data_IF_107421320177
#
_entry.id   IF_107421320177
#
_cell.length_a   1.000
_cell.length_b   1.000
_cell.length_c   1.000
_cell.angle_alpha   90.00
_cell.angle_beta   90.00
_cell.angle_gamma   90.00
#
_symmetry.space_group_name_H-M   'P 1'
#
loop_
_entity.id
_entity.type
_entity.pdbx_description
1 polymer ?
#
# COMPACT_ATOMS: atom_id res chain seq x y z
N UNK A 1 -45.89 -6.62 -50.02
CA UNK A 1 -46.39 -5.06 -49.97
C UNK A 1 -44.94 -4.66 -50.66
N UNK A 2 -44.14 -4.70 -51.54
CA UNK A 2 -43.52 -4.20 -52.29
C UNK A 2 -43.51 -4.99 -54.18
N UNK A 3 -44.56 -4.03 -54.68
CA UNK A 3 -44.72 -5.13 -56.11
C UNK A 3 -44.32 -3.55 -56.83
N UNK A 4 -43.24 -3.02 -56.55
CA UNK A 4 -42.41 -1.79 -57.13
C UNK A 4 -40.72 -1.48 -57.65
N UNK A 5 -40.31 -1.40 -58.73
CA UNK A 5 -38.55 -1.37 -58.55
C UNK A 5 -38.53 -0.29 -57.52
N UNK A 6 -39.23 0.66 -57.89
CA UNK A 6 -38.55 1.64 -56.63
C UNK A 6 -38.36 1.41 -55.15
N UNK A 7 -39.60 0.77 -54.84
CA UNK A 7 -39.80 0.37 -53.10
C UNK A 7 -39.01 -0.89 -52.87
N UNK A 8 -38.22 -1.87 -53.86
CA UNK A 8 -37.43 -2.32 -53.77
C UNK A 8 -35.63 -1.77 -53.42
N UNK A 9 -35.65 -0.80 -54.71
CA UNK A 9 -34.45 0.37 -54.30
C UNK A 9 -34.37 0.99 -53.20
N UNK A 10 -35.58 1.65 -52.47
CA UNK A 10 -35.08 2.42 -51.28
C UNK A 10 -34.96 1.70 -50.20
N UNK A 11 -36.03 0.17 -50.19
CA UNK A 11 -35.39 -0.75 -48.92
C UNK A 11 -34.16 -1.21 -49.09
N UNK A 12 -33.32 -1.53 -50.60
CA UNK A 12 -31.88 -1.87 -50.50
C UNK A 12 -30.69 -0.55 -49.68
N UNK A 13 -31.39 0.79 -50.36
CA UNK A 13 -30.72 1.84 -49.31
C UNK A 13 -30.55 1.69 -48.14
N UNK A 14 -31.64 1.62 -47.59
CA UNK A 14 -32.36 1.77 -46.04
C UNK A 14 -31.30 0.70 -45.16
N UNK A 15 -31.45 -0.76 -45.60
CA UNK A 15 -31.00 -1.88 -45.39
C UNK A 15 -29.46 -1.42 -45.16
N UNK A 16 -28.72 -0.77 -46.17
CA UNK A 16 -27.07 -1.18 -46.18
C UNK A 16 -26.67 0.23 -45.56
N UNK A 17 -27.82 1.45 -45.24
CA UNK A 17 -27.38 2.36 -44.33
C UNK A 17 -27.19 2.27 -42.98
N UNK A 18 -28.75 1.51 -42.37
CA UNK A 18 -29.16 0.54 -41.69
C UNK A 18 -27.92 -0.11 -40.74
N UNK A 19 -27.39 -1.05 -41.70
CA UNK A 19 -26.40 -1.89 -41.39
C UNK A 19 -25.08 -1.31 -40.57
N UNK A 20 -24.71 -0.88 -42.18
CA UNK A 20 -23.70 0.28 -42.21
C UNK A 20 -23.22 0.91 -40.28
N UNK A 21 -24.64 1.52 -40.17
CA UNK A 21 -24.76 2.35 -38.74
C UNK A 21 -24.80 1.45 -37.82
N UNK A 22 -24.94 0.64 -37.91
CA UNK A 22 -24.87 -0.79 -36.92
C UNK A 22 -23.40 -1.25 -36.47
N UNK A 23 -22.74 -1.42 -37.72
CA UNK A 23 -21.33 -1.87 -38.45
C UNK A 23 -20.58 -0.73 -37.08
N UNK A 24 -20.52 0.18 -37.76
CA UNK A 24 -19.53 1.56 -37.15
C UNK A 24 -20.17 1.32 -35.48
N UNK A 25 -21.09 1.20 -34.91
CA UNK A 25 -21.28 1.49 -33.53
C UNK A 25 -21.09 0.31 -32.71
N UNK A 26 -20.83 -0.89 -33.76
CA UNK A 26 -20.14 -1.69 -32.96
C UNK A 26 -18.82 -1.81 -32.97
N UNK A 27 -18.24 -1.58 -33.91
CA UNK A 27 -16.71 -0.83 -34.12
C UNK A 27 -16.23 -0.12 -32.73
N UNK A 28 -16.92 1.15 -32.78
CA UNK A 28 -17.24 2.25 -31.90
C UNK A 28 -17.01 1.71 -30.46
N UNK A 29 -17.82 0.60 -29.69
CA UNK A 29 -18.61 0.33 -29.30
C UNK A 29 -17.23 -0.40 -28.38
N UNK A 30 -17.01 -1.48 -29.14
CA UNK A 30 -15.52 -2.35 -28.93
C UNK A 30 -14.43 -1.86 -28.38
N UNK A 31 -14.23 -0.48 -29.37
CA UNK A 31 -13.04 0.46 -29.53
C UNK A 31 -12.85 0.88 -27.62
N UNK A 32 -14.23 1.70 -27.78
CA UNK A 32 -14.54 2.39 -26.51
C UNK A 32 -14.09 1.36 -25.22
N UNK A 33 -14.50 0.41 -25.21
CA UNK A 33 -15.10 -0.80 -24.08
C UNK A 33 -13.62 -1.39 -23.88
N UNK A 34 -12.49 -1.48 -24.98
CA UNK A 34 -11.56 -1.99 -24.60
C UNK A 34 -10.15 -0.62 -24.23
N UNK A 35 -10.82 0.48 -24.38
CA UNK A 35 -9.38 1.31 -24.00
C UNK A 35 -10.04 1.51 -22.65
N UNK A 36 -11.45 1.78 -22.37
CA UNK A 36 -12.03 1.79 -20.45
C UNK A 36 -11.29 0.47 -20.05
N UNK A 37 -11.64 -0.66 -20.48
CA UNK A 37 -10.91 -1.49 -19.79
C UNK A 37 -9.28 -1.48 -19.80
N UNK A 38 -8.83 -1.19 -20.49
CA UNK A 38 -7.42 -1.16 -20.60
C UNK A 38 -6.50 0.14 -19.37
N UNK A 39 -7.69 1.10 -19.79
CA UNK A 39 -7.37 2.20 -18.56
C UNK A 39 -7.65 2.38 -16.86
N UNK A 40 -8.62 1.41 -16.74
CA UNK A 40 -9.04 1.12 -15.46
C UNK A 40 -7.84 0.32 -14.95
N UNK A 41 -7.24 -0.90 -15.43
CA UNK A 41 -6.19 -1.66 -15.48
C UNK A 41 -5.03 -1.25 -14.95
N UNK A 42 -4.72 -0.23 -15.62
CA UNK A 42 -3.45 0.88 -15.83
C UNK A 42 -3.66 2.02 -14.34
N UNK A 43 -5.13 2.48 -14.01
CA UNK A 43 -5.28 3.26 -12.99
C UNK A 43 -5.04 2.26 -11.56
N UNK A 44 -5.62 1.19 -12.03
CA UNK A 44 -5.53 0.24 -10.37
C UNK A 44 -3.69 -0.24 -10.12
N UNK A 45 -3.17 -0.78 -11.35
CA UNK A 45 -2.30 -0.47 -11.07
C UNK A 45 -1.22 0.40 -10.75
N UNK A 46 -1.49 2.00 -10.91
CA UNK A 46 -0.98 2.75 -10.75
C UNK A 46 -1.44 3.44 -9.38
N UNK A 47 -2.34 3.50 -8.82
CA UNK A 47 -2.66 3.06 -7.35
C UNK A 47 -2.35 1.98 -6.44
N UNK A 48 -2.00 0.91 -6.86
CA UNK A 48 -1.24 -0.14 -5.81
C UNK A 48 -0.02 0.33 -5.52
N UNK A 49 0.92 0.89 -6.79
CA UNK A 49 2.00 1.25 -6.72
C UNK A 49 2.08 2.52 -5.72
N UNK A 50 1.46 3.00 -5.82
CA UNK A 50 1.35 4.92 -4.77
C UNK A 50 1.43 4.41 -3.31
N UNK A 51 0.13 3.05 -3.20
CA UNK A 51 -0.01 2.86 -2.12
C UNK A 51 1.32 2.28 -1.45
N UNK A 52 1.54 1.08 -2.29
CA UNK A 52 2.63 0.73 -1.57
C UNK A 52 4.12 1.11 -1.39
N UNK A 53 4.34 2.49 -2.62
CA UNK A 53 5.31 3.25 -2.07
C UNK A 53 5.21 4.20 -0.85
N UNK A 54 4.02 4.84 -0.26
CA UNK A 54 3.47 5.45 0.93
C UNK A 54 3.70 4.52 2.10
N UNK A 55 3.49 3.29 1.97
CA UNK A 55 3.57 2.34 3.22
C UNK A 55 5.27 2.05 3.36
N UNK A 56 5.28 1.59 2.09
CA UNK A 56 7.22 1.85 2.27
C UNK A 56 7.89 2.90 2.40
N UNK A 57 7.44 3.79 2.48
CA UNK A 57 8.04 5.09 3.10
C UNK A 57 7.91 5.47 4.43
N UNK A 58 6.48 5.18 4.70
CA UNK A 58 5.81 5.28 6.22
C UNK A 58 6.97 4.42 6.70
N UNK A 59 6.95 2.81 6.59
CA UNK A 59 7.61 1.65 7.16
C UNK A 59 9.33 2.25 7.81
N UNK A 60 9.53 2.72 6.18
CA UNK A 60 11.10 3.08 6.06
C UNK A 60 11.17 4.45 7.52
N UNK A 61 10.62 5.58 7.52
CA UNK A 61 10.36 6.74 8.16
C UNK A 61 10.18 6.49 9.79
N UNK A 62 9.25 5.07 10.06
CA UNK A 62 9.65 4.35 11.23
C UNK A 62 11.00 3.83 11.56
N UNK A 63 11.33 3.05 10.74
CA UNK A 63 12.53 2.47 10.87
C UNK A 63 13.73 3.67 11.23
N UNK A 64 13.79 4.44 10.81
CA UNK A 64 14.76 6.19 11.39
C UNK A 64 14.46 6.12 12.25
N UNK A 65 13.24 6.56 12.54
CA UNK A 65 13.26 6.72 14.31
C UNK A 65 13.33 6.13 14.80
N UNK A 66 13.26 4.74 15.02
CA UNK A 66 13.74 3.55 15.73
C UNK A 66 14.92 3.77 15.97
N UNK A 67 15.88 3.85 14.92
CA UNK A 67 17.39 3.72 14.83
C UNK A 67 17.66 5.28 15.34
N UNK A 68 17.19 5.71 15.05
CA UNK A 68 18.04 7.34 15.76
C UNK A 68 17.47 7.10 17.70
N UNK A 69 17.04 6.31 17.96
CA UNK A 69 16.89 6.26 19.61
C UNK A 69 18.01 5.34 19.82
N UNK A 70 19.13 4.64 19.48
CA UNK A 70 20.53 3.87 19.74
C UNK A 70 21.12 5.28 20.01
N UNK A 71 20.99 6.55 19.87
CA UNK A 71 22.06 7.46 20.98
C UNK A 71 21.46 7.76 21.68
N UNK A 72 20.28 6.93 22.43
CA UNK A 72 19.80 7.47 23.41
C UNK A 72 20.48 6.30 24.74
N UNK A 73 20.52 4.71 24.04
CA UNK A 73 21.07 4.07 24.72
C UNK A 73 22.37 4.57 26.15
N UNK A 74 23.30 5.17 25.67
CA UNK A 74 24.38 4.91 26.62
C UNK A 74 24.20 6.10 27.51
N UNK A 75 23.09 6.99 27.44
CA UNK A 75 22.47 8.24 27.90
C UNK A 75 22.24 8.13 29.69
N UNK A 76 23.07 8.90 31.01
CA UNK A 76 22.25 8.37 31.96
C UNK A 76 20.38 8.41 32.33
N UNK A 77 20.20 9.32 31.90
CA UNK A 77 18.33 9.10 31.62
C UNK A 77 17.81 9.48 30.01
N UNK A 78 17.71 8.23 29.76
CA UNK A 78 17.09 7.47 28.53
C UNK A 78 15.81 7.87 27.78
N UNK A 79 14.82 7.93 29.52
CA UNK A 79 13.67 7.98 29.54
C UNK A 79 12.95 9.33 28.32
N UNK A 80 13.36 10.51 28.29
CA UNK A 80 12.83 11.92 27.36
C UNK A 80 13.04 11.35 26.25
N UNK A 81 14.06 10.57 25.66
CA UNK A 81 14.24 10.65 24.16
C UNK A 81 13.34 9.47 24.12
N UNK A 82 12.88 7.90 24.73
CA UNK A 82 11.50 7.42 24.53
C UNK A 82 10.55 8.31 23.99
N UNK A 83 10.08 9.38 25.42
CA UNK A 83 8.57 9.95 24.91
C UNK A 83 8.43 10.94 23.94
N UNK A 84 9.77 11.20 23.44
CA UNK A 84 9.75 12.21 22.29
C UNK A 84 9.53 11.09 21.09
N UNK A 85 10.08 10.18 20.94
CA UNK A 85 10.14 9.43 20.16
C UNK A 85 8.29 8.57 19.88
N UNK A 86 7.61 8.67 20.88
CA UNK A 86 6.21 8.28 21.39
C UNK A 86 5.11 9.69 20.66
N UNK A 87 5.81 10.80 21.03
CA UNK A 87 5.25 12.14 20.48
C UNK A 87 5.37 12.72 19.04
N UNK A 88 6.32 11.80 18.56
CA UNK A 88 6.80 11.34 16.93
C UNK A 88 5.91 10.75 16.34
N UNK A 89 5.50 9.83 17.20
CA UNK A 89 4.50 9.01 16.20
C UNK A 89 4.60 7.44 16.49
N UNK A 90 5.48 6.93 17.25
CA UNK A 90 5.69 5.83 17.81
C UNK A 90 4.47 5.25 18.96
N UNK A 91 3.95 4.40 18.83
CA UNK A 91 2.95 3.91 19.65
C UNK A 91 3.34 3.66 21.24
N UNK A 92 4.68 3.02 21.31
CA UNK A 92 5.40 2.83 22.55
C UNK A 92 7.10 2.51 21.75
N UNK A 93 8.18 3.39 22.67
CA UNK A 93 9.64 3.28 22.85
C UNK A 93 10.27 2.80 23.84
N UNK A 94 11.01 1.68 23.46
CA UNK A 94 11.69 1.08 24.91
C UNK A 94 12.90 0.78 24.30
N UNK A 95 13.42 0.24 25.15
CA UNK A 95 15.30 -0.44 25.01
C UNK A 95 14.87 -1.70 25.83
N UNK A 96 15.54 -2.51 25.30
CA UNK A 96 15.77 -4.22 26.11
C UNK A 96 17.42 -4.35 25.69
N UNK A 97 18.27 -4.38 26.77
CA UNK A 97 19.59 -4.83 26.78
C UNK A 97 20.03 -6.67 26.89
N UNK A 98 20.73 -6.92 26.09
CA UNK A 98 20.69 -8.42 25.85
C UNK A 98 21.14 -8.74 27.30
N UNK A 99 21.34 -8.19 28.60
CA UNK A 99 21.63 -8.41 30.47
C UNK A 99 20.34 -8.67 30.55
N UNK A 100 19.37 -8.31 29.74
CA UNK A 100 17.90 -8.22 30.20
C UNK A 100 17.31 -6.49 30.91
N UNK A 101 18.34 -5.88 30.65
CA UNK A 101 17.83 -4.30 31.36
C UNK A 101 17.23 -3.98 30.22
N UNK A 102 16.06 -3.35 31.19
CA UNK A 102 14.78 -2.71 30.16
C UNK A 102 14.53 -1.07 30.55
N UNK A 103 14.26 -0.22 29.34
CA UNK A 103 13.53 0.99 30.03
C UNK A 103 12.84 0.97 28.75
N UNK A 104 11.72 1.18 29.68
CA UNK A 104 10.06 1.41 29.40
C UNK A 104 9.30 2.69 29.63
N UNK A 105 8.33 3.39 28.64
CA UNK A 105 7.63 4.17 29.11
C UNK A 105 6.43 4.78 30.00
N UNK A 106 6.23 3.12 29.72
CA UNK A 106 5.34 2.30 31.12
C UNK A 106 5.91 1.09 31.29
N UNK A 107 5.77 1.15 33.33
CA UNK A 107 6.68 0.33 34.29
C UNK A 107 5.78 -1.19 33.47
N UNK A 108 7.23 -2.15 33.47
CA UNK A 108 6.74 -3.40 33.41
C UNK A 108 6.47 -4.26 34.91
N UNK A 109 5.62 -5.49 34.44
CA UNK A 109 5.95 -6.27 35.48
C UNK A 109 7.26 -6.75 36.53
N UNK A 110 7.76 -7.06 37.54
CA UNK A 110 9.41 -7.47 38.31
C UNK A 110 9.38 -8.59 37.27
N UNK A 111 10.88 -8.91 36.85
CA UNK A 111 10.89 -10.34 36.15
C UNK A 111 10.96 -10.39 34.59
N UNK A 112 10.24 -9.09 34.07
CA UNK A 112 10.16 -9.06 32.30
C UNK A 112 11.11 -9.46 31.80
N UNK A 113 11.12 -10.61 31.01
CA UNK A 113 12.36 -10.47 29.94
C UNK A 113 12.00 -10.17 28.73
N UNK A 114 12.35 -8.88 28.03
CA UNK A 114 12.30 -8.93 26.91
C UNK A 114 13.13 -9.42 26.05
N UNK A 115 14.18 -10.22 25.68
CA UNK A 115 15.30 -11.15 24.84
C UNK A 115 14.49 -12.16 24.58
N UNK A 116 13.44 -12.26 25.76
CA UNK A 116 12.36 -13.53 24.60
C UNK A 116 11.38 -13.33 23.19
N UNK A 117 11.22 -12.18 23.49
CA UNK A 117 10.50 -11.72 22.71
C UNK A 117 10.34 -11.88 21.44
N UNK A 118 9.24 -11.94 20.19
CA UNK A 118 9.44 -12.08 18.76
C UNK A 118 10.16 -10.87 17.94
N UNK A 119 10.21 -9.75 18.23
CA UNK A 119 10.55 -8.63 17.95
C UNK A 119 12.43 -8.60 18.71
N UNK A 120 12.46 -8.86 19.55
CA UNK A 120 13.94 -8.71 20.26
C UNK A 120 14.82 -10.09 19.13
N UNK A 121 14.32 -11.29 19.27
CA UNK A 121 14.90 -12.25 18.41
C UNK A 121 14.91 -11.84 16.94
N UNK A 122 14.11 -11.15 16.45
CA UNK A 122 14.00 -10.77 14.91
C UNK A 122 15.26 -9.57 14.29
N UNK A 123 14.88 -9.02 15.59
CA UNK A 123 15.77 -8.15 15.37
C UNK A 123 17.28 -8.24 15.81
N UNK A 124 17.76 -9.09 16.51
CA UNK A 124 19.05 -10.07 16.39
C UNK A 124 18.98 -10.60 15.65
N UNK A 125 18.01 -11.50 14.87
CA UNK A 125 18.52 -12.44 13.56
C UNK A 125 18.85 -11.20 11.86
N UNK A 126 18.20 -10.37 12.10
CA UNK A 126 18.09 -9.32 10.91
C UNK A 126 19.97 -8.44 11.33
N UNK A 127 20.25 -8.23 12.47
CA UNK A 127 21.45 -7.55 12.60
C UNK A 127 21.44 -6.16 12.65
N UNK A 128 19.80 -5.90 12.72
CA UNK A 128 19.56 -4.33 12.20
C UNK A 128 17.94 -3.97 12.20
N UNK A 129 17.27 -3.12 11.73
CA UNK A 129 16.31 -2.54 11.97
C UNK A 129 15.21 -3.44 11.76
N UNK A 130 14.22 -4.14 11.92
CA UNK A 130 13.52 -5.21 11.42
C UNK A 130 11.69 -4.79 11.58
N UNK A 131 11.03 -5.33 10.76
CA UNK A 131 9.09 -5.43 11.30
C UNK A 131 9.07 -6.22 11.81
N UNK A 132 8.34 -7.19 12.65
CA UNK A 132 8.16 -8.38 13.37
C UNK A 132 6.67 -8.64 12.77
N UNK A 133 6.03 -9.76 11.75
CA UNK A 133 5.13 -10.08 11.38
C UNK A 133 4.00 -10.43 13.01
N UNK A 134 2.85 -10.07 12.50
CA UNK A 134 1.55 -10.23 13.59
C UNK A 134 1.11 -11.38 13.49
#
# INVERSE_FOLDING_TARGET
MFHTLRARLIGACIAIATLSLVALSAVTFLAVRSDTLSTLDDRMGRFTRLYAQELAQWARDKQRLTSSLKLAVPQAEPLPFLQAAQQAGLDEAFFVLADKRNVFTTPRPPGYDGTTRAWYKQAVAAGGPAITPV
#
